data_IF_984136142507
#
_entry.id   IF_984136142507
#
_cell.length_a   1.000
_cell.length_b   1.000
_cell.length_c   1.000
_cell.angle_alpha   90.00
_cell.angle_beta   90.00
_cell.angle_gamma   90.00
#
_symmetry.space_group_name_H-M   'P 1'
#
loop_
_entity.id
_entity.type
_entity.pdbx_description
1 polymer ?
#
# COMPACT_ATOMS: atom_id res chain seq x y z
N UNK A 1 -28.96 -25.47 -2.84
CA UNK A 1 -27.71 -24.94 -2.90
C UNK A 1 -28.28 -23.40 -3.72
N UNK A 2 -28.31 -22.46 -2.67
CA UNK A 2 -28.80 -21.29 -3.50
C UNK A 2 -28.12 -20.02 -3.70
N UNK A 3 -28.43 -19.33 -4.62
CA UNK A 3 -27.78 -18.40 -5.74
C UNK A 3 -27.94 -16.84 -4.88
N UNK A 4 -28.14 -16.74 -3.60
CA UNK A 4 -28.14 -15.67 -2.10
C UNK A 4 -26.53 -16.15 -1.76
N UNK A 5 -26.02 -17.40 -1.24
CA UNK A 5 -24.17 -17.37 -1.33
C UNK A 5 -23.47 -16.67 -1.66
N UNK A 6 -24.33 -16.21 -2.97
CA UNK A 6 -22.90 -16.03 -4.27
C UNK A 6 -22.93 -14.10 -4.27
N UNK A 7 -24.33 -14.19 -3.70
CA UNK A 7 -24.32 -12.38 -3.89
C UNK A 7 -23.62 -12.08 -2.09
N UNK A 8 -23.95 -12.72 -1.27
CA UNK A 8 -23.25 -11.97 0.23
C UNK A 8 -21.77 -12.15 -0.13
N UNK A 9 -21.22 -13.22 -0.88
CA UNK A 9 -19.55 -13.56 -1.21
C UNK A 9 -19.25 -12.21 -2.16
N UNK A 10 -20.36 -11.55 -2.93
CA UNK A 10 -19.52 -10.79 -3.91
C UNK A 10 -19.60 -9.16 -3.50
N UNK A 11 -20.80 -9.33 -2.38
CA UNK A 11 -20.52 -7.88 -1.84
C UNK A 11 -19.36 -8.18 -0.56
N UNK A 12 -19.26 -8.87 0.11
CA UNK A 12 -17.97 -8.82 1.36
C UNK A 12 -16.30 -9.00 0.83
N UNK A 13 -16.67 -9.26 -0.80
CA UNK A 13 -15.20 -9.25 -1.06
C UNK A 13 -14.95 -7.84 -1.98
N UNK A 14 -16.33 -6.99 -2.35
CA UNK A 14 -15.75 -5.49 -2.70
C UNK A 14 -15.54 -4.94 -1.33
N UNK A 15 -16.14 -5.51 -0.43
CA UNK A 15 -15.93 -4.89 1.02
C UNK A 15 -14.69 -4.81 1.60
N UNK A 16 -14.18 -6.14 1.15
CA UNK A 16 -12.56 -6.18 2.07
C UNK A 16 -11.16 -5.78 0.89
N UNK A 17 -12.12 -5.60 -0.59
CA UNK A 17 -11.31 -4.91 -1.57
C UNK A 17 -11.50 -3.33 -0.87
N UNK A 18 -12.44 -2.76 -0.54
CA UNK A 18 -12.60 -1.30 -0.23
C UNK A 18 -11.35 -0.84 1.32
N UNK A 19 -11.91 -1.93 1.94
CA UNK A 19 -11.05 -1.99 3.24
C UNK A 19 -9.30 -1.97 3.01
N UNK A 20 -8.55 -2.77 2.40
CA UNK A 20 -7.58 -2.27 1.74
C UNK A 20 -7.04 -1.75 1.13
N UNK A 21 -7.99 -0.89 0.27
CA UNK A 21 -8.15 0.63 -0.20
C UNK A 21 -8.16 2.12 0.38
N UNK A 22 -8.58 1.59 1.59
CA UNK A 22 -8.51 2.38 3.11
C UNK A 22 -6.97 2.62 3.72
N UNK A 23 -6.27 1.62 3.60
CA UNK A 23 -5.41 1.19 3.98
C UNK A 23 -3.88 1.66 3.89
N UNK A 24 -3.59 2.12 2.39
CA UNK A 24 -2.11 2.64 2.25
C UNK A 24 -2.60 4.42 2.56
N UNK A 25 -1.50 4.66 3.31
CA UNK A 25 -1.59 5.90 4.18
C UNK A 25 -0.85 6.87 2.87
N UNK A 26 -0.58 6.83 2.04
CA UNK A 26 0.27 7.16 0.69
C UNK A 26 -1.02 7.87 -0.19
N UNK A 27 -1.88 7.51 -0.13
CA UNK A 27 -3.13 7.85 -0.99
C UNK A 27 -3.85 8.91 -0.28
N UNK A 28 -4.36 8.69 0.84
CA UNK A 28 -5.04 9.71 1.81
C UNK A 28 -4.33 10.73 2.23
N UNK A 29 -3.02 11.08 2.36
CA UNK A 29 -2.10 12.04 2.84
C UNK A 29 -1.84 12.89 1.55
N UNK A 30 -2.24 12.26 -0.01
CA UNK A 30 -1.89 12.82 -1.35
C UNK A 30 -3.39 13.49 -1.32
N UNK A 31 -4.49 13.03 -0.81
CA UNK A 31 -5.93 13.29 -1.04
C UNK A 31 -5.81 14.58 -0.01
N UNK A 32 -5.42 14.40 1.53
CA UNK A 32 -5.53 15.59 2.28
C UNK A 32 -4.49 17.15 1.43
N UNK A 33 -3.48 16.51 1.25
CA UNK A 33 -2.66 17.81 0.40
C UNK A 33 -3.32 18.73 -0.77
N UNK A 34 -4.18 17.95 -1.65
CA UNK A 34 -4.52 17.94 -2.50
C UNK A 34 -5.69 19.30 -2.30
N UNK A 35 -6.68 18.77 -0.90
CA UNK A 35 -7.77 19.25 0.34
C UNK A 35 -6.77 20.61 0.10
N UNK A 36 -5.95 20.72 1.08
CA UNK A 36 -4.99 21.88 1.90
C UNK A 36 -4.67 23.16 0.43
N UNK A 37 -4.52 22.38 -0.69
CA UNK A 37 -3.89 23.44 -1.77
C UNK A 37 -5.53 23.80 -2.42
N UNK A 38 -6.58 23.55 -2.74
CA UNK A 38 -7.87 23.92 -3.11
C UNK A 38 -8.02 24.57 -2.08
N UNK A 39 -8.09 24.47 -0.77
CA UNK A 39 -8.28 25.64 0.16
C UNK A 39 -7.42 26.71 0.13
N UNK A 40 -6.08 26.75 0.11
CA UNK A 40 -5.18 27.87 -0.02
C UNK A 40 -5.65 28.48 -1.21
N UNK A 41 -6.00 28.11 -2.52
CA UNK A 41 -6.37 28.56 -3.88
C UNK A 41 -7.78 29.31 -3.74
N UNK A 42 -8.97 28.85 -2.76
CA UNK A 42 -9.98 29.82 -2.87
C UNK A 42 -9.97 30.59 -1.43
N UNK A 43 -9.09 30.75 -0.61
CA UNK A 43 -8.59 31.64 0.07
C UNK A 43 -7.93 33.18 -0.53
N UNK A 44 -7.04 32.48 -1.38
CA UNK A 44 -6.33 33.66 -2.71
C UNK A 44 -6.80 34.27 -3.24
N UNK A 45 -8.17 33.65 -3.86
CA UNK A 45 -9.33 34.33 -4.56
C UNK A 45 -10.29 35.23 -3.81
N UNK A 46 -10.39 34.72 -2.81
CA UNK A 46 -11.65 35.68 -1.46
C UNK A 46 -10.55 36.81 -1.33
N UNK A 47 -9.29 36.71 -0.87
CA UNK A 47 -8.55 37.86 -1.21
C UNK A 47 -8.68 38.88 -2.11
N UNK A 48 -8.14 38.51 -3.68
CA UNK A 48 -7.92 38.97 -4.39
C UNK A 48 -9.42 39.88 -4.75
N UNK A 49 -10.57 38.81 -4.72
CA UNK A 49 -12.40 39.68 -4.38
C UNK A 49 -12.54 41.12 -3.87
N UNK A 50 -11.72 40.50 -2.27
CA UNK A 50 -11.96 41.88 -1.00
C UNK A 50 -11.10 43.08 -1.72
N UNK A 51 -9.82 42.97 -2.30
CA UNK A 51 -8.73 43.51 -2.95
C UNK A 51 -10.03 44.29 -4.10
N UNK A 52 -9.96 43.83 -5.19
CA UNK A 52 -10.88 44.45 -6.06
C UNK A 52 -12.02 45.13 -5.64
N UNK A 53 -13.15 44.87 -4.83
CA UNK A 53 -13.94 45.47 -3.94
C UNK A 53 -13.58 46.64 -3.96
N UNK A 54 -12.43 46.96 -2.55
CA UNK A 54 -11.95 47.69 -2.31
C UNK A 54 -11.35 48.58 -3.51
N UNK A 55 -10.85 48.37 -3.79
CA UNK A 55 -10.45 49.18 -5.24
C UNK A 55 -11.38 49.96 -5.65
N UNK A 56 -12.23 49.43 -5.97
CA UNK A 56 -13.75 49.82 -7.07
C UNK A 56 -13.96 51.16 -5.76
N UNK A 57 -14.29 50.93 -4.56
CA UNK A 57 -14.55 51.89 -4.18
C UNK A 57 -13.90 53.31 -3.55
N UNK A 58 -12.63 52.72 -3.48
CA UNK A 58 -11.33 54.08 -3.72
C UNK A 58 -11.65 54.61 -5.32
N UNK A 59 -12.19 54.41 -6.52
CA UNK A 59 -12.08 54.67 -7.52
C UNK A 59 -13.64 55.67 -7.10
N UNK A 60 -14.58 55.03 -7.22
CA UNK A 60 -15.62 55.94 -6.89
C UNK A 60 -15.15 56.86 -5.73
N UNK A 61 -14.75 56.68 -4.61
CA UNK A 61 -14.70 57.80 -3.94
C UNK A 61 -13.35 59.21 -4.61
N UNK A 62 -12.53 58.70 -5.05
CA UNK A 62 -11.88 59.81 -6.30
C UNK A 62 -12.59 60.41 -7.00
N UNK A 63 -13.10 59.76 -7.73
CA UNK A 63 -14.53 60.65 -8.56
C UNK A 63 -15.45 61.87 -7.81
N UNK A 64 -16.16 61.02 -6.78
CA UNK A 64 -16.68 62.14 -5.81
C UNK A 64 -15.32 63.39 -5.43
N UNK A 65 -14.45 62.58 -5.15
CA UNK A 65 -13.17 64.43 -4.88
C UNK A 65 -13.20 64.91 -5.68
N UNK A 66 -12.91 64.61 -7.00
CA UNK A 66 -12.76 65.28 -8.14
C UNK A 66 -14.23 66.24 -8.50
N UNK A 67 -15.46 65.76 -7.96
CA UNK A 67 -16.28 66.70 -8.29
C UNK A 67 -16.44 67.45 -7.08
N UNK A 68 -15.80 67.24 -6.02
CA UNK A 68 -15.92 68.20 -4.37
C UNK A 68 -14.52 69.61 -4.99
N UNK A 69 -13.90 68.74 -5.71
CA UNK A 69 -12.69 70.15 -6.00
C UNK A 69 -13.31 71.10 -6.98
N UNK A 70 -13.91 70.50 -8.13
CA UNK A 70 -15.12 71.24 -9.19
C UNK A 70 -15.84 72.42 -8.24
N UNK A 71 -16.80 71.77 -7.41
CA UNK A 71 -18.19 72.56 -6.45
C UNK A 71 -17.06 73.98 -6.04
N UNK A 72 -15.93 73.45 -5.22
CA UNK A 72 -14.98 74.25 -4.38
C UNK A 72 -14.54 75.52 -5.48
N UNK A 73 -13.49 75.19 -6.47
CA UNK A 73 -13.53 76.16 -7.49
C UNK A 73 -15.16 77.64 -7.74
N UNK A 74 -16.07 76.18 -7.82
CA UNK A 74 -17.14 76.77 -8.44
C UNK A 74 -17.50 78.19 -7.39
N UNK A 75 -17.56 77.62 -6.25
CA UNK A 75 -17.79 78.45 -5.40
C UNK A 75 -16.98 79.41 -4.60
N UNK A 76 -15.96 79.84 -4.87
CA UNK A 76 -14.80 80.61 -5.09
C UNK A 76 -15.32 81.54 -6.24
N UNK A 77 -15.42 81.21 -7.80
CA UNK A 77 -15.98 82.01 -8.67
C UNK A 77 -17.12 82.47 -7.97
N UNK A 78 -17.97 81.86 -7.56
CA UNK A 78 -19.14 82.87 -7.39
C UNK A 78 -18.98 83.78 -6.69
N UNK A 79 -17.90 83.52 -5.19
CA UNK A 79 -18.11 84.99 -4.72
C UNK A 79 -17.52 86.11 -5.13
N UNK A 80 -16.31 85.52 -6.08
CA UNK A 80 -15.87 86.30 -6.89
C UNK A 80 -16.59 87.57 -7.63
N UNK A 81 -17.38 87.05 -8.43
CA UNK A 81 -18.31 87.49 -8.99
C UNK A 81 -19.34 88.17 -8.33
N UNK A 82 -19.72 87.81 -6.53
CA UNK A 82 -20.94 88.54 -6.22
C UNK A 82 -21.63 87.87 -6.48
N UNK A 83 -22.02 86.61 -6.48
CA UNK A 83 -23.10 85.41 -6.62
C UNK A 83 -23.14 84.92 -5.44
N UNK A 84 -23.84 85.15 -4.24
CA UNK A 84 -23.69 84.56 -3.00
C UNK A 84 -24.78 83.16 -3.17
N UNK A 85 -25.61 83.20 -4.05
CA UNK A 85 -26.95 82.39 -4.24
C UNK A 85 -25.86 81.21 -4.26
N UNK A 86 -25.48 80.97 -5.70
CA UNK A 86 -24.43 80.13 -6.04
C UNK A 86 -23.53 79.46 -5.20
N UNK A 87 -22.84 80.78 -4.76
CA UNK A 87 -21.67 79.90 -3.80
C UNK A 87 -22.27 79.18 -2.87
N UNK A 88 -23.41 79.28 -2.02
CA UNK A 88 -24.07 78.78 -1.02
C UNK A 88 -24.76 77.36 -1.69
N UNK A 89 -25.27 77.37 -2.95
CA UNK A 89 -25.74 75.86 -3.80
C UNK A 89 -24.71 75.13 -3.80
N UNK A 90 -23.45 75.53 -4.49
CA UNK A 90 -22.25 74.89 -4.94
C UNK A 90 -21.40 74.25 -3.50
N UNK A 91 -21.54 74.79 -2.49
CA UNK A 91 -21.10 74.32 -0.89
C UNK A 91 -22.10 73.03 -0.68
N UNK A 92 -23.87 73.41 -0.44
CA UNK A 92 -24.44 72.36 -0.19
C UNK A 92 -24.70 71.61 -1.24
N UNK A 93 -24.20 71.54 -2.10
CA UNK A 93 -23.78 70.13 -3.15
C UNK A 93 -22.82 69.17 -2.77
N UNK A 94 -21.59 70.37 -2.45
CA UNK A 94 -20.17 69.85 -1.71
C UNK A 94 -20.37 69.27 -0.59
N UNK A 95 -21.11 69.70 0.67
CA UNK A 95 -21.50 69.07 2.05
C UNK A 95 -22.10 68.02 1.88
N UNK A 96 -22.92 67.79 0.83
CA UNK A 96 -23.86 66.19 0.20
C UNK A 96 -22.79 65.71 -0.34
N UNK A 97 -21.83 65.48 -0.90
CA UNK A 97 -20.57 64.78 -1.68
C UNK A 97 -19.64 64.24 -0.50
N UNK A 98 -19.59 65.30 0.48
CA UNK A 98 -18.51 64.92 1.71
C UNK A 98 -19.00 63.78 2.62
N UNK A 99 -20.50 63.79 2.80
CA UNK A 99 -21.70 63.17 3.77
C UNK A 99 -21.36 61.56 2.99
N UNK A 100 -21.63 61.54 1.67
CA UNK A 100 -20.98 60.23 0.76
C UNK A 100 -19.73 59.81 1.01
N UNK A 101 -18.41 60.43 0.66
CA UNK A 101 -17.39 60.12 0.89
C UNK A 101 -16.81 59.42 2.54
N UNK A 102 -17.18 59.88 3.37
CA UNK A 102 -17.93 59.24 4.95
C UNK A 102 -17.87 58.31 4.82
N UNK A 103 -19.13 57.65 4.22
CA UNK A 103 -20.16 56.65 4.06
C UNK A 103 -18.29 55.56 3.31
N UNK A 104 -18.02 56.07 2.25
CA UNK A 104 -16.98 54.87 1.57
C UNK A 104 -16.22 55.03 2.30
N UNK A 105 -16.05 55.66 2.81
CA UNK A 105 -14.25 55.71 3.35
C UNK A 105 -14.43 54.88 4.87
N UNK A 106 -15.81 54.80 5.42
CA UNK A 106 -15.95 53.51 6.13
C UNK A 106 -15.86 52.20 6.04
N UNK A 107 -16.44 52.37 4.59
CA UNK A 107 -16.71 50.41 4.17
C UNK A 107 -15.33 49.90 3.53
N UNK A 108 -14.44 51.44 2.69
CA UNK A 108 -12.95 51.01 2.30
C UNK A 108 -12.58 50.51 3.66
N UNK A 109 -12.33 51.21 4.88
CA UNK A 109 -11.62 51.00 6.30
C UNK A 109 -12.25 49.25 6.35
N UNK A 110 -13.06 49.16 6.44
CA UNK A 110 -13.47 47.59 6.81
C UNK A 110 -13.32 46.77 5.88
N UNK A 111 -12.93 46.81 4.86
CA UNK A 111 -12.93 46.02 4.07
C UNK A 111 -11.14 45.90 3.33
N UNK A 112 -10.59 46.55 4.14
CA UNK A 112 -9.01 46.58 4.45
C UNK A 112 -8.77 45.88 5.70
N UNK A 113 -9.49 45.80 7.02
CA UNK A 113 -9.27 45.01 8.04
C UNK A 113 -9.71 43.38 7.48
N UNK A 114 -11.11 43.51 6.80
CA UNK A 114 -10.98 42.10 6.28
C UNK A 114 -9.95 41.45 4.89
N UNK A 115 -9.21 41.94 4.21
CA UNK A 115 -8.28 42.02 3.87
C UNK A 115 -7.08 41.43 4.08
N UNK A 116 -6.65 42.57 4.99
CA UNK A 116 -5.79 42.15 6.05
C UNK A 116 -5.85 40.80 6.94
N UNK A 117 -6.65 40.63 7.59
CA UNK A 117 -7.60 38.89 7.91
C UNK A 117 -7.05 37.68 7.23
N UNK A 118 -7.65 38.18 5.77
CA UNK A 118 -7.84 36.79 4.99
C UNK A 118 -5.76 37.06 4.37
N UNK A 119 -5.43 37.61 4.82
CA UNK A 119 -4.07 37.57 4.08
C UNK A 119 -2.87 37.23 5.25
N UNK A 120 -3.48 37.45 6.60
CA UNK A 120 -2.80 36.71 7.73
C UNK A 120 -3.49 35.29 7.66
N UNK A 121 -4.63 35.09 7.21
CA UNK A 121 -5.07 33.60 7.02
C UNK A 121 -4.28 32.58 6.08
N UNK A 122 -4.33 33.20 4.90
CA UNK A 122 -3.69 32.92 3.93
C UNK A 122 -1.84 32.21 3.77
N UNK A 123 -1.42 33.48 4.48
CA UNK A 123 -0.03 33.07 5.20
C UNK A 123 0.18 31.98 5.86
N UNK A 124 -0.78 31.65 7.02
CA UNK A 124 -0.81 30.61 8.12
C UNK A 124 -1.08 29.50 7.27
N UNK A 125 -2.29 29.57 6.05
CA UNK A 125 -2.60 28.19 5.62
C UNK A 125 -1.70 27.88 4.78
N UNK A 126 -0.90 28.87 3.78
CA UNK A 126 0.13 28.40 3.05
C UNK A 126 1.51 27.47 3.85
N UNK A 127 1.50 28.06 4.97
CA UNK A 127 2.82 27.47 6.18
C UNK A 127 2.44 26.14 6.44
N UNK A 128 1.12 25.92 6.54
CA UNK A 128 0.61 24.47 7.26
C UNK A 128 0.48 23.73 5.95
N UNK A 129 0.45 24.14 4.66
CA UNK A 129 0.21 22.58 3.95
C UNK A 129 1.95 22.65 3.14
N UNK A 130 3.30 23.53 3.52
CA UNK A 130 4.46 23.30 3.64
C UNK A 130 5.11 22.47 4.30
N UNK A 131 4.18 22.70 5.30
CA UNK A 131 4.80 21.42 6.76
C UNK A 131 4.10 20.15 6.67
N UNK A 132 3.06 20.51 5.99
CA UNK A 132 1.99 18.51 5.72
C UNK A 132 2.78 18.37 4.79
N UNK A 133 2.97 18.99 3.50
CA UNK A 133 4.04 18.11 2.09
C UNK A 133 5.06 17.54 2.87
N UNK A 134 5.66 18.32 3.52
CA UNK A 134 7.14 17.44 4.11
C UNK A 134 6.88 16.55 4.88
N UNK A 135 5.58 16.43 5.94
CA UNK A 135 5.34 15.44 6.69
C UNK A 135 5.03 14.20 5.93
N UNK A 136 4.16 14.34 4.65
CA UNK A 136 3.73 13.29 3.95
C UNK A 136 4.37 12.81 3.29
N UNK A 137 5.75 13.60 2.57
CA UNK A 137 7.06 12.56 2.00
C UNK A 137 8.00 12.26 2.84
N UNK A 138 7.70 12.70 3.97
CA UNK A 138 8.48 11.45 5.06
C UNK A 138 7.94 10.21 5.94
N UNK A 139 6.66 10.16 5.68
CA UNK A 139 5.53 8.87 6.49
C UNK A 139 5.69 8.13 5.08
N UNK A 140 5.62 8.84 3.70
CA UNK A 140 5.55 7.98 2.64
C UNK A 140 7.02 7.49 2.35
N UNK A 141 7.71 7.98 2.64
CA UNK A 141 9.07 7.15 2.90
C UNK A 141 9.22 6.13 3.60
N UNK A 142 8.89 6.38 5.38
CA UNK A 142 9.35 5.49 6.36
C UNK A 142 8.17 4.18 5.87
N UNK A 143 6.74 4.47 5.63
CA UNK A 143 6.28 3.01 4.60
C UNK A 143 6.61 2.41 3.88
N UNK A 144 7.28 3.02 2.90
CA UNK A 144 7.92 2.45 1.61
C UNK A 144 9.08 1.25 2.37
N UNK A 145 9.93 2.14 3.54
CA UNK A 145 10.49 1.15 3.66
C UNK A 145 10.21 0.41 4.71
N UNK A 146 9.19 0.27 5.54
CA UNK A 146 8.67 -0.69 6.50
C UNK A 146 8.16 -1.78 5.53
N UNK A 147 7.68 -1.36 4.63
CA UNK A 147 7.24 -2.50 3.48
C UNK A 147 8.30 -3.26 2.94
N UNK A 148 9.34 -2.77 2.28
CA UNK A 148 10.53 -3.42 2.26
C UNK A 148 11.12 -4.42 3.24
N UNK A 149 11.18 -3.99 4.31
CA UNK A 149 11.17 -4.70 5.56
C UNK A 149 10.94 -5.64 5.76
N UNK A 150 9.41 -5.61 6.01
CA UNK A 150 8.01 -6.94 6.12
C UNK A 150 8.43 -8.00 4.90
N UNK A 151 8.39 -7.47 3.76
CA UNK A 151 9.00 -8.30 2.36
C UNK A 151 10.45 -9.40 2.41
N UNK A 152 11.66 -8.16 3.23
CA UNK A 152 12.82 -9.28 3.18
C UNK A 152 12.66 -10.19 4.55
N UNK A 153 11.84 -9.88 5.52
CA UNK A 153 11.81 -10.70 6.20
C UNK A 153 10.75 -11.70 6.05
N UNK A 154 9.77 -11.81 4.70
CA UNK A 154 8.89 -12.71 4.78
C UNK A 154 9.98 -13.14 4.19
N UNK A 155 10.65 -12.99 2.82
CA UNK A 155 11.32 -13.60 2.23
C UNK A 155 12.55 -14.67 3.08
N UNK A 156 13.13 -14.53 3.60
CA UNK A 156 14.03 -14.39 4.64
C UNK A 156 13.85 -16.12 5.52
N UNK A 157 12.08 -15.68 5.94
CA UNK A 157 11.39 -16.69 7.00
C UNK A 157 11.08 -17.63 5.51
N UNK A 158 10.81 -17.24 4.41
CA UNK A 158 10.12 -18.30 3.10
C UNK A 158 11.27 -19.50 2.87
N UNK A 159 12.47 -18.66 3.30
CA UNK A 159 14.01 -19.93 2.64
C UNK A 159 14.18 -20.46 4.12
N UNK A 160 13.53 -20.48 5.15
CA UNK A 160 13.86 -20.67 6.50
C UNK A 160 13.05 -22.28 6.43
N UNK A 161 11.97 -22.54 5.76
CA UNK A 161 10.95 -23.38 5.36
C UNK A 161 11.40 -24.44 4.38
N UNK A 162 12.27 -23.85 3.04
CA UNK A 162 12.65 -24.87 2.29
C UNK A 162 14.41 -25.32 3.21
N UNK A 163 15.17 -24.69 3.96
CA UNK A 163 16.30 -24.93 4.97
C UNK A 163 15.91 -26.00 5.90
N UNK A 164 14.72 -26.09 6.40
CA UNK A 164 14.07 -27.01 7.27
C UNK A 164 13.96 -28.48 6.62
N UNK A 165 13.03 -28.26 5.03
CA UNK A 165 13.13 -29.67 4.53
C UNK A 165 14.62 -30.22 4.23
N UNK A 166 15.40 -28.75 3.46
CA UNK A 166 16.97 -29.40 3.75
C UNK A 166 17.55 -30.20 4.73
N UNK A 167 17.34 -29.77 6.11
CA UNK A 167 17.76 -30.07 7.28
C UNK A 167 17.22 -31.83 7.37
N UNK A 168 16.01 -31.67 7.34
CA UNK A 168 15.35 -33.12 7.30
C UNK A 168 15.61 -34.05 6.75
N UNK A 169 15.99 -33.58 5.48
CA UNK A 169 16.65 -34.85 4.41
C UNK A 169 18.18 -35.19 4.69
N UNK A 170 19.12 -34.34 5.27
CA UNK A 170 20.05 -34.67 5.86
C UNK A 170 20.29 -36.04 7.06
N UNK A 171 19.48 -35.22 7.73
CA UNK A 171 19.19 -35.84 8.76
C UNK A 171 18.77 -37.88 8.51
N UNK A 172 18.02 -37.58 8.11
CA UNK A 172 17.93 -39.19 7.08
C UNK A 172 18.59 -39.83 6.30
N UNK A 173 19.42 -39.00 5.96
CA UNK A 173 20.47 -39.78 5.23
C UNK A 173 21.68 -40.27 5.95
N UNK A 174 22.25 -39.45 7.13
CA UNK A 174 23.01 -39.63 8.29
C UNK A 174 22.17 -40.95 8.72
N UNK A 175 20.58 -41.05 9.25
CA UNK A 175 20.28 -42.18 10.04
C UNK A 175 20.22 -43.51 9.54
N UNK A 176 20.40 -43.14 7.70
CA UNK A 176 20.04 -44.27 6.79
C UNK A 176 21.17 -44.98 6.79
N UNK A 177 22.64 -44.29 7.09
CA UNK A 177 23.77 -44.58 6.83
C UNK A 177 24.37 -44.96 7.94
N UNK A 178 24.01 -44.63 9.11
CA UNK A 178 24.30 -45.02 10.40
C UNK A 178 23.62 -47.11 10.73
N UNK A 179 22.50 -46.93 10.23
CA UNK A 179 22.07 -47.82 10.07
C UNK A 179 22.63 -49.26 8.80
N UNK A 180 23.03 -48.92 7.75
CA UNK A 180 23.86 -49.37 7.12
C UNK A 180 25.05 -49.96 7.47
N UNK A 181 26.05 -48.75 8.20
CA UNK A 181 26.92 -49.14 9.17
C UNK A 181 26.93 -50.40 10.27
N UNK A 182 25.59 -49.87 10.94
CA UNK A 182 25.22 -51.06 11.97
C UNK A 182 24.82 -52.22 11.75
N UNK A 183 24.37 -52.17 10.28
CA UNK A 183 23.70 -53.55 9.56
C UNK A 183 25.12 -54.68 8.65
N UNK A 184 26.14 -53.36 8.22
CA UNK A 184 27.36 -53.68 7.61
C UNK A 184 28.55 -54.63 9.43
N UNK A 185 28.50 -53.86 9.96
CA UNK A 185 28.86 -54.13 11.37
C UNK A 185 28.66 -55.56 12.07
N UNK A 186 27.21 -55.89 12.25
CA UNK A 186 26.76 -56.78 12.52
C UNK A 186 26.79 -57.77 11.32
N UNK A 187 26.84 -57.51 10.31
CA UNK A 187 27.17 -58.85 9.20
C UNK A 187 28.52 -59.33 9.48
N UNK A 188 29.52 -58.62 9.69
CA UNK A 188 31.23 -58.53 9.96
C UNK A 188 31.19 -59.45 11.26
N UNK A 189 30.43 -59.17 12.20
CA UNK A 189 30.40 -59.86 13.40
C UNK A 189 29.56 -61.28 13.32
N UNK A 190 28.51 -61.48 12.30
CA UNK A 190 27.82 -62.98 11.85
C UNK A 190 29.11 -63.48 11.19
N UNK A 191 30.14 -63.28 10.49
CA UNK A 191 30.96 -63.14 9.74
C UNK A 191 32.28 -64.22 10.44
N UNK A 192 32.58 -63.11 11.20
CA UNK A 192 33.72 -63.65 12.92
C UNK A 192 32.81 -64.58 13.57
N UNK A 193 31.50 -64.59 14.05
CA UNK A 193 31.30 -65.77 14.87
C UNK A 193 31.28 -66.84 14.43
N UNK A 194 31.36 -67.17 12.90
CA UNK A 194 31.06 -68.18 12.57
C UNK A 194 30.10 -68.87 11.91
N UNK A 195 28.53 -68.12 11.99
CA UNK A 195 27.63 -68.39 11.71
C UNK A 195 26.75 -68.22 10.06
N UNK A 196 27.95 -67.62 9.30
CA UNK A 196 27.56 -67.21 7.88
C UNK A 196 28.30 -68.76 6.82
N UNK A 197 28.43 -69.48 7.71
CA UNK A 197 28.84 -70.86 7.00
C UNK A 197 28.57 -71.90 6.70
N UNK A 198 26.85 -71.74 7.19
CA UNK A 198 25.10 -72.39 6.29
C UNK A 198 24.55 -71.69 5.26
N UNK A 199 24.76 -71.14 4.72
CA UNK A 199 24.05 -70.23 3.36
C UNK A 199 24.70 -70.51 2.15
N UNK A 200 25.89 -71.40 1.89
CA UNK A 200 26.28 -72.10 0.37
C UNK A 200 25.96 -73.37 0.67
N UNK A 201 25.05 -74.14 1.38
CA UNK A 201 24.43 -75.63 1.80
C UNK A 201 23.39 -75.26 1.32
N UNK A 202 22.81 -74.54 0.51
CA UNK A 202 21.49 -74.70 -0.79
C UNK A 202 21.07 -75.31 -2.01
N UNK A 203 22.67 -75.66 -2.31
CA UNK A 203 22.97 -76.50 -3.37
C UNK A 203 22.11 -77.81 -3.84
N UNK A 204 21.69 -78.76 -2.59
CA UNK A 204 21.90 -80.03 -2.74
C UNK A 204 20.27 -81.05 -3.07
N UNK A 205 19.50 -80.06 -3.61
CA UNK A 205 18.26 -80.30 -4.43
C UNK A 205 18.00 -81.02 -5.81
N UNK A 206 18.87 -79.80 -6.17
CA UNK A 206 19.01 -80.41 -7.91
C UNK A 206 19.82 -81.38 -8.43
N UNK A 207 21.08 -81.65 -7.56
CA UNK A 207 22.00 -83.13 -8.18
C UNK A 207 21.05 -84.08 -7.15
N UNK A 208 19.96 -84.24 -6.72
CA UNK A 208 19.20 -85.15 -6.25
C UNK A 208 18.28 -85.61 -6.98
N UNK A 209 17.79 -84.70 -7.81
CA UNK A 209 16.88 -84.96 -8.96
C UNK A 209 17.67 -85.37 -10.04
N UNK A 210 19.01 -85.10 -10.18
CA UNK A 210 19.33 -85.42 -11.14
C UNK A 210 20.24 -87.34 -11.19
N UNK A 211 20.10 -87.47 -10.29
CA UNK A 211 20.40 -89.28 -9.84
C UNK A 211 19.53 -89.77 -9.63
N UNK A 212 17.88 -89.25 -9.38
CA UNK A 212 17.10 -90.18 -9.65
C UNK A 212 16.54 -90.68 -11.08
N UNK A 213 17.32 -90.18 -11.67
CA UNK A 213 16.88 -90.28 -13.62
C UNK A 213 17.79 -91.45 -14.32
N UNK A 214 18.89 -91.39 -13.74
CA UNK A 214 19.45 -92.42 -14.02
C UNK A 214 19.93 -94.20 -12.92
N UNK A 215 18.92 -93.84 -12.33
CA UNK A 215 18.46 -95.35 -11.51
C UNK A 215 17.37 -95.71 -11.61
N UNK A 216 16.52 -95.78 -12.51
CA UNK A 216 15.22 -96.14 -12.80
C UNK A 216 15.58 -97.28 -14.23
N UNK A 217 16.87 -97.07 -15.05
CA UNK A 217 17.49 -98.67 -16.08
C UNK A 217 17.85 -99.58 -15.31
N UNK A 218 17.77 -99.62 -14.12
CA UNK A 218 18.16 -100.89 -13.63
C UNK A 218 17.11 -102.19 -12.73
N UNK A 219 15.69 -100.88 -12.19
CA UNK A 219 14.83 -101.61 -11.52
C UNK A 219 13.98 -102.45 -12.93
N UNK A 220 13.76 -101.91 -13.51
CA UNK A 220 13.15 -102.62 -14.93
C UNK A 220 13.61 -103.85 -15.21
N UNK A 221 14.75 -104.25 -15.41
CA UNK A 221 15.65 -105.63 -15.68
C UNK A 221 15.68 -106.59 -14.63
N UNK A 222 15.42 -106.48 -13.00
CA UNK A 222 15.18 -107.08 -12.47
C UNK A 222 13.53 -107.65 -12.45
N UNK A 223 12.97 -107.02 -12.64
CA UNK A 223 11.14 -107.02 -12.42
C UNK A 223 11.10 -108.72 -13.43
N UNK A 224 11.41 -108.40 -14.73
CA UNK A 224 11.29 -109.38 -15.81
C UNK A 224 12.14 -110.74 -15.49
N UNK A 225 12.97 -110.74 -15.07
CA UNK A 225 13.54 -112.25 -14.38
C UNK A 225 12.67 -113.10 -13.33
N UNK A 226 12.25 -111.94 -11.73
CA UNK A 226 11.62 -112.65 -11.54
C UNK A 226 10.40 -112.97 -12.01
N UNK A 227 9.50 -112.86 -12.97
CA UNK A 227 8.25 -113.29 -13.49
C UNK A 227 8.86 -114.18 -14.60
N UNK A 228 9.88 -114.49 -14.29
CA UNK A 228 10.50 -115.50 -15.54
C UNK A 228 10.55 -117.03 -14.29
N UNK A 229 10.76 -116.81 -13.18
CA UNK A 229 10.71 -117.64 -12.02
C UNK A 229 9.25 -118.13 -11.40
N UNK A 230 8.06 -117.62 -11.71
CA UNK A 230 7.34 -116.89 -10.98
C UNK A 230 5.69 -117.68 -11.80
N UNK A 231 5.78 -117.92 -12.94
CA UNK A 231 5.42 -118.60 -14.16
C UNK A 231 4.80 -119.85 -14.70
N UNK A 232 4.51 -120.60 -13.71
CA UNK A 232 3.47 -121.67 -14.66
C UNK A 232 2.36 -120.70 -14.58
#
# INVERSE_FOLDING_TARGET
MGLFGRMETVVKSKMNKLMDRMEDPRETLDYSYEKQLEMLQNVKRGVAEVTTSKKRLQLQRSKLQQNIEKLDSQAREAIIVGREDLARLALERKSSLNTQIQGLDQQIADLEKEQEKLVASEKRLSTKVEVFRTKKETIKAQYSAAEAQVKINESVSGISEEMADVGLAIERAENKTENMKARASALDELIDTGTLDDLTSSGDDIDRELAKINSATTVDLELEQLKKEAGK
#
